data_IF_992981307261
#
_entry.id   IF_992981307261
#
_cell.length_a   1.000
_cell.length_b   1.000
_cell.length_c   1.000
_cell.angle_alpha   90.00
_cell.angle_beta   90.00
_cell.angle_gamma   90.00
#
_symmetry.space_group_name_H-M   'P 1'
#
loop_
_entity.id
_entity.type
_entity.pdbx_description
1 polymer ?
#
# COMPACT_ATOMS: atom_id res chain seq x y z
N UNK A 1 -11.16 -17.24 -6.36
CA UNK A 1 -11.39 -16.55 -7.63
C UNK A 1 -12.30 -15.28 -7.34
N UNK A 2 -11.58 -14.06 -7.77
CA UNK A 2 -12.66 -12.52 -7.69
C UNK A 2 -13.24 -12.39 -8.66
N UNK A 3 -15.05 -12.67 -8.08
CA UNK A 3 -15.87 -12.82 -8.64
C UNK A 3 -16.55 -11.25 -9.78
N UNK A 4 -15.38 -10.93 -9.82
CA UNK A 4 -15.41 -9.26 -10.72
C UNK A 4 -16.00 -8.45 -9.82
N UNK A 5 -14.55 -8.03 -8.73
CA UNK A 5 -15.33 -6.75 -7.96
C UNK A 5 -15.71 -5.59 -8.34
N UNK A 6 -16.62 -4.83 -8.54
CA UNK A 6 -16.40 -3.27 -8.85
C UNK A 6 -15.98 -2.76 -8.23
N UNK A 7 -14.60 -2.04 -8.40
CA UNK A 7 -13.62 -1.22 -7.99
C UNK A 7 -13.12 0.14 -8.07
N UNK A 8 -14.73 0.53 -8.98
CA UNK A 8 -14.98 1.92 -9.70
C UNK A 8 -15.64 2.19 -10.59
N UNK A 9 -15.75 3.71 -11.15
CA UNK A 9 -17.21 3.78 -12.44
C UNK A 9 -16.79 4.78 -12.57
N UNK A 10 -16.47 5.50 -14.14
CA UNK A 10 -16.69 6.80 -14.42
C UNK A 10 -17.48 6.64 -15.70
N UNK A 11 -17.65 7.95 -16.42
CA UNK A 11 -17.88 8.34 -17.72
C UNK A 11 -17.33 8.74 -18.34
N UNK A 12 -17.04 8.75 -19.67
CA UNK A 12 -16.24 9.57 -21.03
C UNK A 12 -16.66 11.02 -20.93
N UNK A 13 -15.63 11.89 -20.98
CA UNK A 13 -16.03 13.15 -21.62
C UNK A 13 -16.03 13.77 -22.34
N UNK A 14 -16.55 14.71 -23.23
CA UNK A 14 -16.85 15.09 -23.84
C UNK A 14 -15.77 15.07 -25.63
N UNK A 15 -14.74 14.47 -25.42
CA UNK A 15 -13.61 14.17 -25.75
C UNK A 15 -13.49 12.65 -25.51
N UNK A 16 -14.01 11.93 -25.22
CA UNK A 16 -14.13 10.28 -25.04
C UNK A 16 -12.82 9.45 -23.72
N UNK A 17 -12.77 10.62 -23.44
CA UNK A 17 -11.50 10.09 -22.37
C UNK A 17 -12.01 10.20 -20.84
N UNK A 18 -11.49 8.93 -20.35
CA UNK A 18 -11.78 8.95 -19.08
C UNK A 18 -11.17 8.58 -17.74
N UNK A 19 -10.94 8.77 -16.31
CA UNK A 19 -10.56 8.83 -15.44
C UNK A 19 -11.36 7.95 -14.47
N UNK A 20 -10.76 7.07 -13.74
CA UNK A 20 -11.37 6.50 -12.70
C UNK A 20 -10.75 6.48 -11.09
N UNK A 21 -10.96 6.56 -10.48
CA UNK A 21 -10.41 5.97 -9.17
C UNK A 21 -10.83 4.74 -8.65
N UNK A 22 -9.45 3.97 -8.37
CA UNK A 22 -9.73 2.42 -8.09
C UNK A 22 -9.75 2.09 -6.83
N UNK A 23 -10.99 1.64 -6.21
CA UNK A 23 -10.87 1.36 -4.72
C UNK A 23 -11.19 -0.26 -4.59
N UNK A 24 -9.74 -0.80 -4.00
CA UNK A 24 -10.48 -2.36 -3.62
C UNK A 24 -11.39 -1.94 -2.24
N UNK A 25 -12.29 -3.03 -1.64
CA UNK A 25 -12.26 -3.49 -0.55
C UNK A 25 -11.50 -4.39 0.40
N UNK A 26 -11.02 -5.42 -0.32
CA UNK A 26 -9.55 -6.11 0.05
C UNK A 26 -8.45 -5.91 -0.92
N UNK A 27 -7.79 -5.92 1.03
CA UNK A 27 -6.22 -5.43 0.13
C UNK A 27 -5.40 -7.31 -0.29
N UNK A 28 -5.43 -7.06 -1.40
CA UNK A 28 -4.90 -8.52 -1.90
C UNK A 28 -3.50 -8.79 -2.38
N UNK A 29 -1.91 -9.14 -1.42
CA UNK A 29 -0.98 -9.03 -2.46
C UNK A 29 -1.11 -9.52 -3.99
N UNK A 30 -0.69 -8.55 -5.04
CA UNK A 30 -0.18 -9.09 -6.20
C UNK A 30 -0.97 -8.49 -7.46
N UNK A 31 -0.65 -9.12 -8.42
CA UNK A 31 -0.82 -8.55 -9.86
C UNK A 31 -2.51 -8.88 -9.61
N UNK A 32 -3.35 -7.90 -9.62
CA UNK A 32 -4.94 -7.63 -10.34
C UNK A 32 -5.21 -7.18 -11.88
N UNK A 33 -5.81 -7.40 -12.53
CA UNK A 33 -6.56 -7.29 -13.85
C UNK A 33 -7.90 -6.45 -13.84
N UNK A 34 -7.82 -5.05 -14.24
CA UNK A 34 -8.72 -4.47 -14.22
C UNK A 34 -9.56 -4.70 -15.61
N UNK A 35 -10.65 -5.07 -15.67
CA UNK A 35 -11.61 -4.38 -17.05
C UNK A 35 -12.73 -3.50 -16.93
N UNK A 36 -12.68 -2.58 -18.18
CA UNK A 36 -13.70 -1.48 -17.95
C UNK A 36 -14.35 -1.97 -19.17
N UNK A 37 -15.81 -1.63 -18.86
CA UNK A 37 -16.90 -1.35 -19.94
C UNK A 37 -17.16 -0.49 -20.36
N UNK A 38 -16.56 0.06 -21.26
CA UNK A 38 -16.56 1.77 -22.01
C UNK A 38 -17.46 1.33 -23.65
N UNK A 39 -18.08 0.24 -23.54
CA UNK A 39 -18.41 0.27 -25.03
C UNK A 39 -17.67 -0.44 -25.79
N UNK A 40 -15.99 -0.23 -25.72
CA UNK A 40 -15.04 -1.06 -25.91
C UNK A 40 -14.78 -1.88 -24.60
N UNK A 41 -13.81 -3.29 -24.48
CA UNK A 41 -13.68 -3.51 -23.52
C UNK A 41 -12.08 -3.09 -23.46
N UNK A 42 -11.83 -2.38 -22.44
CA UNK A 42 -10.29 -2.18 -22.06
C UNK A 42 -9.81 -2.91 -20.78
N UNK A 43 -8.60 -3.82 -20.93
CA UNK A 43 -8.16 -4.27 -19.71
C UNK A 43 -6.83 -4.17 -19.38
N UNK A 44 -6.53 -3.59 -18.51
CA UNK A 44 -5.12 -3.14 -17.34
C UNK A 44 -4.68 -4.03 -16.15
N UNK A 45 -3.12 -4.26 -16.34
CA UNK A 45 -3.00 -4.80 -14.93
C UNK A 45 -2.73 -3.63 -13.79
N UNK A 46 -3.26 -3.77 -12.76
CA UNK A 46 -2.43 -3.18 -11.52
C UNK A 46 -1.87 -4.21 -10.64
N UNK A 47 -0.69 -3.21 -10.13
CA UNK A 47 0.28 -4.01 -9.17
C UNK A 47 -0.17 -3.83 -7.56
N UNK A 48 -0.32 -4.44 -6.72
CA UNK A 48 -0.68 -4.08 -5.53
C UNK A 48 0.15 -4.69 -4.47
N UNK A 49 1.34 -3.40 -4.47
CA UNK A 49 2.68 -3.90 -3.64
C UNK A 49 2.08 -4.09 -2.16
N UNK A 50 2.44 -4.83 -1.39
CA UNK A 50 2.93 -4.59 -0.12
C UNK A 50 3.90 -4.06 0.15
N UNK A 51 4.05 -2.78 0.24
CA UNK A 51 5.06 -2.03 1.21
C UNK A 51 4.58 -2.70 2.74
N UNK A 52 5.35 -3.11 3.14
CA UNK A 52 5.82 -3.63 4.38
C UNK A 52 6.43 -2.78 5.37
N UNK A 53 5.60 -1.65 5.83
CA UNK A 53 6.32 -0.60 6.39
C UNK A 53 6.52 -1.33 7.32
N UNK A 54 7.66 -1.90 7.66
CA UNK A 54 8.44 -2.34 8.80
C UNK A 54 8.86 -1.22 9.47
N UNK A 55 8.00 -0.74 10.52
CA UNK A 55 8.14 0.48 11.48
C UNK A 55 9.25 0.08 12.43
N UNK A 56 10.39 -0.03 11.34
CA UNK A 56 11.68 -0.40 12.22
C UNK A 56 12.61 0.78 12.53
N UNK A 57 11.76 1.97 12.96
CA UNK A 57 12.64 2.96 13.51
C UNK A 57 12.51 3.00 15.58
N UNK A 58 11.56 2.50 15.67
CA UNK A 58 10.65 2.80 17.21
C UNK A 58 11.64 1.36 17.22
N UNK A 59 11.72 0.20 17.48
CA UNK A 59 12.56 -1.27 17.63
C UNK A 59 13.88 -0.63 17.94
N UNK A 60 14.57 -0.72 16.81
CA UNK A 60 15.87 0.28 16.44
C UNK A 60 17.01 0.96 17.84
N UNK A 61 15.66 2.04 17.83
CA UNK A 61 15.60 3.24 18.70
C UNK A 61 15.75 3.03 20.41
N UNK A 62 14.88 2.08 20.83
CA UNK A 62 14.92 1.46 21.81
C UNK A 62 15.78 0.77 22.38
N UNK A 63 16.44 0.14 21.78
CA UNK A 63 17.44 -0.87 21.88
C UNK A 63 18.85 0.23 22.27
N UNK A 64 19.20 0.87 21.55
CA UNK A 64 20.27 2.35 21.35
C UNK A 64 20.63 3.02 22.50
N UNK A 65 19.03 3.37 22.86
CA UNK A 65 18.60 3.96 24.36
C UNK A 65 18.99 3.38 25.41
N UNK A 66 18.79 2.23 25.20
CA UNK A 66 18.69 1.15 26.40
C UNK A 66 20.50 1.56 27.11
N UNK A 67 21.30 0.49 25.93
CA UNK A 67 22.74 0.44 25.71
C UNK A 67 22.93 2.06 26.44
N UNK A 68 22.77 2.97 25.66
CA UNK A 68 23.40 4.28 26.01
C UNK A 68 23.28 4.85 27.22
N UNK A 69 21.70 4.21 28.05
CA UNK A 69 21.74 4.72 29.92
C UNK A 69 22.58 3.36 30.39
N UNK A 70 22.44 2.58 30.12
CA UNK A 70 23.45 1.18 30.87
C UNK A 70 24.38 1.71 31.08
N UNK A 71 25.15 2.14 30.41
CA UNK A 71 26.50 2.83 29.91
C UNK A 71 26.88 3.95 30.65
N UNK A 72 25.78 4.81 30.33
CA UNK A 72 25.93 6.22 31.28
C UNK A 72 26.00 5.83 33.00
N UNK A 73 25.30 4.88 33.05
CA UNK A 73 24.89 4.07 34.70
C UNK A 73 26.26 3.48 35.31
N UNK A 74 26.08 2.40 34.68
CA UNK A 74 28.17 2.25 35.15
C UNK A 74 29.14 2.90 34.99
N UNK A 75 29.10 3.74 34.02
CA UNK A 75 30.41 5.24 34.70
C UNK A 75 29.95 5.76 35.35
N UNK A 76 28.62 6.32 35.87
CA UNK A 76 28.60 7.08 37.06
C UNK A 76 28.52 6.18 38.66
N UNK A 77 28.45 4.95 38.42
CA UNK A 77 28.43 4.17 39.56
C UNK A 77 29.84 3.25 39.94
N UNK A 78 30.89 3.56 38.99
CA UNK A 78 32.36 3.92 39.79
C UNK A 78 33.19 4.97 39.90
#
# INVERSE_FOLDING_TARGET
MSKGERVGGTIADARGQFTAAVQFSRFEAGRHWVTANCGVVLTAAVDQLLTSSTGGQSSSLIILVFFVLAGVSVLRFR
#
